data_IF_477795428946
#
_entry.id   IF_477795428946
#
_cell.length_a   1.000
_cell.length_b   1.000
_cell.length_c   1.000
_cell.angle_alpha   90.00
_cell.angle_beta   90.00
_cell.angle_gamma   90.00
#
_symmetry.space_group_name_H-M   'P 1'
#
loop_
_entity.id
_entity.type
_entity.pdbx_description
1 polymer ?
#
# COMPACT_ATOMS: atom_id res chain seq x y z
N UNK A 1 -32.24 -14.69 7.79
CA UNK A 1 -30.77 -14.53 7.54
C UNK A 1 -30.00 -15.07 9.05
N UNK A 2 -29.50 -15.88 8.55
CA UNK A 2 -28.31 -16.65 9.90
C UNK A 2 -27.03 -15.36 9.87
N UNK A 3 -27.15 -14.84 11.41
CA UNK A 3 -26.40 -13.84 11.61
C UNK A 3 -24.96 -14.34 11.79
N UNK A 4 -23.89 -13.77 11.24
CA UNK A 4 -22.34 -13.84 11.26
C UNK A 4 -22.28 -13.82 12.77
N UNK A 5 -21.80 -14.33 13.53
CA UNK A 5 -20.57 -14.61 15.02
C UNK A 5 -19.52 -13.93 14.63
N UNK A 6 -19.20 -12.81 14.83
CA UNK A 6 -17.42 -12.16 14.94
C UNK A 6 -16.89 -12.11 16.20
N UNK A 7 -15.76 -12.83 16.92
CA UNK A 7 -14.68 -12.71 17.55
C UNK A 7 -14.25 -11.33 17.53
N UNK A 8 -14.64 -10.45 18.48
CA UNK A 8 -14.24 -8.77 18.41
C UNK A 8 -12.74 -9.47 19.56
N UNK A 9 -11.54 -8.92 19.05
CA UNK A 9 -10.32 -8.74 20.21
C UNK A 9 -10.68 -7.62 21.39
N UNK A 10 -10.27 -8.16 22.39
CA UNK A 10 -10.20 -6.98 23.84
C UNK A 10 -9.35 -6.39 23.87
N UNK A 11 -8.10 -6.24 22.81
CA UNK A 11 -6.84 -6.03 22.73
C UNK A 11 -6.88 -4.04 22.15
N UNK A 12 -8.25 -4.22 20.94
CA UNK A 12 -8.39 -2.96 20.45
C UNK A 12 -9.14 -1.70 20.99
N UNK A 13 -9.43 -1.23 22.39
CA UNK A 13 -10.81 -0.92 22.91
C UNK A 13 -11.11 0.44 21.57
N UNK A 14 -10.43 0.64 20.85
CA UNK A 14 -10.97 1.68 19.99
C UNK A 14 -11.70 0.94 18.49
N UNK A 15 -11.60 -0.20 18.41
CA UNK A 15 -12.74 -0.95 17.30
C UNK A 15 -13.91 -1.45 17.72
N UNK A 16 -14.81 -0.86 17.30
CA UNK A 16 -16.36 -1.30 17.33
C UNK A 16 -16.41 -1.66 16.40
N UNK A 17 -17.15 -3.02 16.68
CA UNK A 17 -18.08 -3.62 15.92
C UNK A 17 -18.95 -4.72 16.73
N UNK A 18 -20.51 -4.51 16.63
CA UNK A 18 -21.36 -5.42 17.25
C UNK A 18 -21.12 -7.18 17.48
N UNK A 19 -21.06 -8.29 17.97
CA UNK A 19 -20.25 -9.94 17.45
C UNK A 19 -21.25 -10.57 16.77
N UNK A 20 -22.42 -9.70 16.94
CA UNK A 20 -23.78 -10.66 15.49
C UNK A 20 -23.84 -9.09 14.26
N UNK A 21 -23.47 -10.36 13.40
CA UNK A 21 -23.57 -8.63 12.11
C UNK A 21 -24.39 -9.79 11.00
N UNK A 22 -25.58 -9.37 10.48
CA UNK A 22 -26.40 -10.10 9.53
C UNK A 22 -26.02 -9.10 8.18
N UNK A 23 -24.93 -8.54 7.93
CA UNK A 23 -24.06 -8.28 6.79
C UNK A 23 -22.70 -7.52 6.99
N UNK A 24 -22.03 -8.34 5.82
CA UNK A 24 -20.47 -7.69 6.56
C UNK A 24 -20.23 -6.61 5.43
N UNK A 25 -19.98 -5.44 5.06
CA UNK A 25 -19.39 -4.12 4.60
C UNK A 25 -18.09 -4.25 4.28
N UNK A 26 -17.60 -4.92 2.94
CA UNK A 26 -16.23 -4.60 2.70
C UNK A 26 -16.00 -3.76 1.85
N UNK A 27 -14.85 -2.96 1.83
CA UNK A 27 -14.57 -1.89 0.64
C UNK A 27 -14.06 -2.66 -0.25
N UNK A 28 -14.30 -1.81 -1.70
CA UNK A 28 -13.44 -2.64 -2.52
C UNK A 28 -12.02 -2.57 -2.35
N UNK A 29 -11.03 -3.51 -2.31
CA UNK A 29 -9.48 -3.47 -1.86
C UNK A 29 -8.72 -2.82 -3.03
N UNK A 30 -9.36 -3.20 -4.13
CA UNK A 30 -8.81 -2.15 -5.69
C UNK A 30 -8.46 -0.70 -5.59
N UNK A 31 -10.05 -0.51 -4.93
CA UNK A 31 -10.13 1.04 -4.98
C UNK A 31 -9.69 1.89 -3.81
N UNK A 32 -9.52 0.53 -2.67
CA UNK A 32 -8.21 1.25 -1.54
C UNK A 32 -6.98 1.11 -1.53
N UNK A 33 -6.43 0.54 -2.52
CA UNK A 33 -5.23 0.27 -2.56
C UNK A 33 -4.88 1.70 -3.83
N UNK A 34 -5.37 1.81 -4.73
CA UNK A 34 -5.14 2.99 -5.67
C UNK A 34 -5.59 4.55 -5.41
N UNK A 35 -6.39 4.52 -4.02
CA UNK A 35 -6.74 5.33 -3.59
C UNK A 35 -5.50 6.48 -2.23
N UNK A 36 -4.85 4.64 -2.12
CA UNK A 36 -3.64 5.25 -0.81
C UNK A 36 -2.76 5.30 -2.23
N UNK A 37 -2.00 4.79 -3.13
CA UNK A 37 -1.39 5.56 -4.09
C UNK A 37 -1.56 7.22 -4.87
N UNK A 38 -2.87 7.23 -5.32
CA UNK A 38 -3.11 8.53 -5.19
C UNK A 38 -2.33 9.82 -4.26
N UNK A 39 -3.12 8.82 -3.04
CA UNK A 39 -2.77 10.36 -2.11
C UNK A 39 -1.19 10.29 -1.63
N UNK A 40 -0.31 9.07 -2.02
CA UNK A 40 0.88 9.41 -2.37
C UNK A 40 1.74 10.35 -3.58
N UNK A 41 0.61 10.73 -4.64
CA UNK A 41 1.17 11.27 -5.71
C UNK A 41 0.53 12.85 -5.26
N UNK A 42 -0.19 13.04 -4.35
CA UNK A 42 -0.81 14.44 -4.16
C UNK A 42 -0.14 15.05 -3.26
N UNK A 43 -0.40 16.05 -4.43
CA UNK A 43 0.44 17.52 -3.39
C UNK A 43 -0.36 18.23 -2.77
N UNK A 44 -1.54 17.58 -2.33
CA UNK A 44 -2.39 18.35 -1.30
C UNK A 44 -2.27 18.30 0.24
N UNK A 45 -1.37 17.33 0.46
CA UNK A 45 -0.89 17.29 1.64
C UNK A 45 0.18 16.44 1.78
N UNK A 46 1.06 16.75 3.29
CA UNK A 46 2.20 15.87 3.88
C UNK A 46 1.75 14.65 4.48
N UNK A 47 2.36 13.22 4.18
CA UNK A 47 2.04 11.99 4.43
C UNK A 47 2.98 11.95 5.68
N UNK A 48 3.01 11.59 7.06
CA UNK A 48 3.72 11.22 8.00
C UNK A 48 3.52 9.77 8.43
N UNK A 49 4.07 9.08 8.92
CA UNK A 49 4.33 7.99 9.69
C UNK A 49 5.20 8.05 10.82
N UNK A 50 4.32 9.06 11.79
CA UNK A 50 5.27 9.16 13.60
C UNK A 50 6.32 10.37 13.30
N UNK A 51 7.48 10.29 13.02
CA UNK A 51 8.37 11.33 12.78
C UNK A 51 9.15 10.92 11.46
N UNK A 52 8.41 10.18 10.77
CA UNK A 52 9.25 9.28 9.24
C UNK A 52 7.93 10.32 8.47
N UNK A 53 8.75 11.27 7.12
CA UNK A 53 7.85 11.58 6.22
C UNK A 53 7.83 10.66 4.75
N UNK A 54 6.99 10.46 3.87
CA UNK A 54 6.61 10.05 3.40
C UNK A 54 6.72 10.65 1.68
N UNK A 55 7.61 10.46 0.65
CA UNK A 55 7.49 11.93 0.09
C UNK A 55 7.96 10.85 -1.34
N UNK A 56 6.97 11.79 -2.33
CA UNK A 56 6.92 11.23 -3.98
C UNK A 56 8.31 11.12 -4.20
N UNK A 57 8.77 12.51 -3.84
CA UNK A 57 10.44 12.86 -4.70
C UNK A 57 11.07 11.54 -4.55
N UNK A 58 11.52 10.44 -3.43
CA UNK A 58 11.93 9.37 -3.11
C UNK A 58 11.72 8.49 -4.43
N UNK A 59 10.47 8.61 -4.92
CA UNK A 59 10.45 7.65 -6.22
C UNK A 59 11.21 8.15 -7.73
N UNK A 60 10.90 10.02 -8.11
CA UNK A 60 11.16 10.81 -8.63
C UNK A 60 12.80 10.32 -8.58
N UNK A 61 13.49 10.24 -7.63
CA UNK A 61 14.83 10.27 -7.23
C UNK A 61 15.45 8.78 -7.93
N UNK A 62 14.86 7.86 -7.02
CA UNK A 62 15.08 6.73 -7.93
C UNK A 62 14.52 6.70 -9.74
N UNK A 63 13.48 7.07 -10.22
CA UNK A 63 13.85 7.03 -11.97
C UNK A 63 14.61 7.48 -12.14
N UNK A 64 15.10 8.82 -11.97
CA UNK A 64 15.78 9.46 -12.19
C UNK A 64 17.59 9.23 -12.06
N UNK A 65 17.72 8.50 -10.98
CA UNK A 65 18.97 8.27 -10.49
C UNK A 65 19.74 7.02 -12.00
N UNK A 66 21.25 7.65 -12.14
CA UNK A 66 21.90 7.07 -12.86
C UNK A 66 22.96 5.78 -12.34
N UNK A 67 22.51 5.45 -10.68
CA UNK A 67 23.06 3.65 -10.74
C UNK A 67 22.19 2.93 -10.66
N UNK A 68 20.55 3.43 -10.51
CA UNK A 68 19.89 2.41 -10.78
C UNK A 68 19.03 2.25 -12.29
N UNK A 69 19.03 1.32 -13.15
CA UNK A 69 18.00 1.29 -14.81
C UNK A 69 16.75 0.96 -13.89
N UNK A 70 16.42 1.19 -14.97
CA UNK A 70 14.31 0.27 -15.09
C UNK A 70 14.00 -1.15 -15.34
N UNK A 71 15.41 -1.82 -15.57
CA UNK A 71 15.48 -3.12 -15.15
C UNK A 71 15.42 -3.53 -13.09
N UNK A 72 15.96 -2.87 -12.75
CA UNK A 72 16.12 -3.01 -11.19
C UNK A 72 15.23 -2.44 -10.49
N UNK A 73 14.35 -1.09 -11.38
CA UNK A 73 13.38 -0.58 -10.06
C UNK A 73 11.73 -0.98 -10.61
N UNK A 74 11.96 -1.34 -11.79
CA UNK A 74 10.60 -1.77 -12.32
C UNK A 74 9.76 -0.25 -12.63
N UNK A 75 10.35 0.52 -12.27
CA UNK A 75 8.98 1.87 -12.60
C UNK A 75 9.34 2.45 -13.78
N UNK A 76 8.57 3.39 -14.82
CA UNK A 76 8.52 4.65 -15.59
C UNK A 76 7.27 5.79 -15.18
N UNK A 77 7.97 6.65 -15.73
CA UNK A 77 7.23 8.02 -15.22
C UNK A 77 5.80 8.25 -14.92
N UNK A 78 5.05 6.97 -16.13
CA UNK A 78 3.80 6.95 -16.08
C UNK A 78 3.19 6.16 -14.66
N UNK A 79 3.76 5.85 -13.99
CA UNK A 79 3.41 4.61 -13.02
C UNK A 79 3.05 5.66 -11.77
N UNK A 80 4.16 6.83 -11.65
CA UNK A 80 3.74 8.11 -10.56
C UNK A 80 2.65 9.48 -11.47
N UNK A 81 2.49 9.06 -12.41
CA UNK A 81 1.87 10.08 -12.92
C UNK A 81 0.31 10.40 -12.34
N UNK A 82 0.36 11.62 -11.33
CA UNK A 82 -1.05 11.96 -10.41
C UNK A 82 -2.45 12.02 -11.35
N UNK A 83 -2.33 11.90 -12.78
CA UNK A 83 -3.57 12.16 -13.87
C UNK A 83 -4.35 11.00 -14.03
N UNK A 84 -3.07 9.61 -14.28
CA UNK A 84 -3.66 8.42 -13.69
C UNK A 84 -4.65 7.99 -12.92
N UNK A 85 -5.66 8.16 -12.17
CA UNK A 85 -6.34 7.82 -11.30
C UNK A 85 -6.43 6.56 -10.65
N UNK A 86 -6.84 6.00 -12.06
CA UNK A 86 -7.25 4.46 -11.97
C UNK A 86 -6.41 3.12 -11.94
N UNK A 87 -5.26 3.59 -12.07
CA UNK A 87 -3.99 2.59 -12.47
C UNK A 87 -3.60 1.93 -11.08
N UNK A 88 -4.43 0.73 -10.89
CA UNK A 88 -4.09 -0.23 -10.36
C UNK A 88 -2.74 -0.91 -10.74
N UNK A 89 -2.26 -1.26 -11.96
CA UNK A 89 -0.81 -1.55 -12.52
C UNK A 89 0.41 -1.34 -11.57
N UNK A 90 0.43 -0.29 -11.62
CA UNK A 90 1.10 0.97 -11.03
C UNK A 90 1.40 0.59 -9.48
N UNK A 91 0.27 0.43 -8.91
CA UNK A 91 0.24 0.21 -7.18
C UNK A 91 1.42 -1.32 -7.25
N UNK A 92 0.58 -2.28 -8.26
CA UNK A 92 1.61 -3.57 -8.36
C UNK A 92 3.39 -3.31 -8.71
N UNK A 93 3.43 -2.34 -8.96
CA UNK A 93 5.18 -2.22 -9.16
C UNK A 93 5.75 -1.24 -8.06
N UNK A 94 4.74 -0.54 -7.73
CA UNK A 94 5.44 0.12 -6.47
C UNK A 94 5.45 -0.40 -5.03
N UNK A 95 4.68 -1.96 -5.17
CA UNK A 95 4.86 -2.64 -4.21
C UNK A 95 5.96 -3.80 -4.71
N UNK A 96 6.49 -3.64 -5.77
CA UNK A 96 7.37 -4.63 -5.99
C UNK A 96 8.70 -5.16 -5.08
N UNK A 97 9.29 -6.66 -5.08
CA UNK A 97 10.33 -6.56 -3.83
C UNK A 97 11.37 -5.91 -4.34
N UNK A 98 11.41 -5.46 -5.80
CA UNK A 98 12.99 -5.30 -5.80
C UNK A 98 13.26 -3.70 -5.49
N UNK A 99 11.93 -2.79 -5.93
CA UNK A 99 11.91 -1.16 -5.64
C UNK A 99 11.63 -1.28 -3.92
N UNK A 100 11.30 -2.10 -3.17
CA UNK A 100 11.49 -2.07 -1.60
C UNK A 100 12.79 -2.25 -1.21
N UNK A 101 13.96 -3.42 -1.93
CA UNK A 101 15.12 -3.12 -1.53
C UNK A 101 15.82 -2.15 -1.49
N UNK A 102 15.74 -1.20 -2.63
CA UNK A 102 16.43 0.10 -3.17
C UNK A 102 15.89 0.75 -2.48
N UNK A 103 14.24 0.89 -1.58
CA UNK A 103 14.50 1.89 -0.63
C UNK A 103 14.96 1.75 0.53
N UNK A 104 15.30 0.11 0.84
CA UNK A 104 15.73 0.17 2.36
C UNK A 104 17.38 0.31 2.47
N UNK A 105 17.67 0.17 1.05
CA UNK A 105 19.36 0.76 1.45
C UNK A 105 19.39 2.55 1.68
N UNK A 106 18.48 3.43 1.67
CA UNK A 106 18.94 4.83 2.00
C UNK A 106 17.79 4.91 3.41
N UNK A 107 17.62 4.97 4.25
CA UNK A 107 17.75 5.32 5.72
C UNK A 107 16.73 6.73 5.81
N UNK A 108 16.68 7.93 4.26
CA UNK A 108 15.58 8.88 4.35
C UNK A 108 14.29 8.64 3.93
N UNK A 109 14.39 7.66 2.75
CA UNK A 109 13.16 6.86 2.20
C UNK A 109 12.34 5.92 3.39
N UNK A 110 12.65 5.79 4.49
CA UNK A 110 12.58 4.77 5.23
C UNK A 110 10.50 5.20 5.11
N UNK A 111 10.63 6.08 5.27
CA UNK A 111 8.83 6.62 6.08
C UNK A 111 7.81 5.90 4.42
N UNK A 112 8.75 6.33 3.06
CA UNK A 112 7.94 6.13 1.76
C UNK A 112 7.93 4.55 1.69
N UNK A 113 9.17 3.36 1.95
CA UNK A 113 9.21 2.14 2.25
C UNK A 113 8.12 1.38 3.19
N UNK A 114 7.98 1.95 4.40
CA UNK A 114 7.08 1.51 5.20
C UNK A 114 5.50 1.61 4.64
N UNK A 115 5.70 2.73 4.14
CA UNK A 115 4.01 3.36 3.36
C UNK A 115 3.60 2.24 2.19
N UNK A 116 4.96 2.13 1.54
CA UNK A 116 4.86 0.72 0.09
C UNK A 116 4.95 -0.33 0.39
N UNK A 117 5.14 -0.93 2.30
CA UNK A 117 4.95 -1.99 2.69
C UNK A 117 3.58 -2.45 3.39
N UNK A 118 3.15 -1.03 3.90
CA UNK A 118 1.53 -1.12 4.07
C UNK A 118 0.61 -1.14 2.77
N UNK A 119 1.00 -0.92 1.91
CA UNK A 119 0.11 -0.90 0.23
C UNK A 119 0.41 -2.78 -0.16
N UNK A 120 1.50 -3.04 -0.25
CA UNK A 120 1.62 -4.29 -0.51
C UNK A 120 0.98 -5.31 0.28
N UNK A 121 0.85 -4.72 1.46
CA UNK A 121 0.25 -6.07 2.78
C UNK A 121 -1.33 -5.67 2.73
N UNK A 122 -1.59 -5.06 2.21
CA UNK A 122 -3.45 -4.99 1.51
C UNK A 122 -3.66 -5.67 0.42
N UNK A 123 -2.54 -5.95 -0.77
CA UNK A 123 -2.78 -6.71 -1.86
C UNK A 123 -2.48 -7.73 -1.56
N UNK A 124 -1.50 -8.27 -1.08
CA UNK A 124 -1.77 -9.19 -0.24
C UNK A 124 -2.86 -10.00 0.35
N UNK A 125 -3.45 -9.09 1.07
CA UNK A 125 -4.49 -9.85 2.09
C UNK A 125 -5.71 -9.87 1.22
N UNK A 126 -6.06 -8.67 0.91
CA UNK A 126 -7.80 -8.48 -0.07
C UNK A 126 -7.37 -8.82 -1.04
N UNK A 127 -6.62 -8.42 -2.41
CA UNK A 127 -6.28 -8.47 -3.73
C UNK A 127 -6.36 -10.22 -4.31
N UNK A 128 -4.69 -10.38 -4.11
CA UNK A 128 -4.47 -11.89 -3.97
C UNK A 128 -4.95 -12.87 -3.85
N UNK A 129 -5.19 -13.71 -4.80
CA UNK A 129 -6.15 -14.92 -4.99
C UNK A 129 -5.39 -16.10 -4.82
N UNK A 130 -4.51 -16.24 -5.04
CA UNK A 130 -3.63 -17.50 -4.60
C UNK A 130 -3.33 -17.77 -3.75
N UNK A 131 -2.85 -16.40 -2.60
CA UNK A 131 -2.67 -16.98 -1.46
C UNK A 131 -3.75 -17.83 -0.64
N UNK A 132 -3.42 -19.31 -0.45
CA UNK A 132 -4.36 -19.87 0.98
C UNK A 132 -4.10 -19.39 1.72
N UNK A 133 -5.40 -19.36 2.64
CA UNK A 133 -5.50 -19.48 3.87
C UNK A 133 -4.95 -19.59 4.87
N UNK A 134 -4.06 -20.26 4.97
CA UNK A 134 -2.68 -21.33 5.37
C UNK A 134 -1.36 -20.70 5.39
N UNK A 135 -1.41 -19.86 4.06
CA UNK A 135 -0.01 -18.83 3.48
C UNK A 135 -0.28 -17.11 4.58
N UNK A 136 -1.37 -17.40 4.59
CA UNK A 136 -1.44 -15.84 5.33
C UNK A 136 -1.19 -15.99 6.85
N UNK A 137 -0.50 -16.23 7.23
CA UNK A 137 0.43 -16.05 9.10
C UNK A 137 0.76 -14.34 9.50
#
# INVERSE_FOLDING_TARGET
PQAFQIKTTSRWPWFYLREQQLLLFFQDPTHLVTKRRNRLLSSTAELCLGNQFILISHLHDIINNETYSKLDHGLTKSDINPKDRQNFSSCLKLTSADLLKILNDDVNTRGTLIYLQMLKMIILAYVEKKTTISERK
#
